data_IF_135729099500
#
_entry.id   IF_135729099500
#
_cell.length_a   1.000
_cell.length_b   1.000
_cell.length_c   1.000
_cell.angle_alpha   90.00
_cell.angle_beta   90.00
_cell.angle_gamma   90.00
#
_symmetry.space_group_name_H-M   'P 1'
#
loop_
_entity.id
_entity.type
_entity.pdbx_description
1 polymer ?
#
# COMPACT_ATOMS: atom_id res chain seq x y z
N UNK A 1 12.49 -31.18 40.62
CA UNK A 1 10.90 -30.24 39.68
C UNK A 1 10.65 -29.18 39.68
N UNK A 2 10.42 -28.02 41.05
CA UNK A 2 10.06 -26.96 41.34
C UNK A 2 10.73 -26.21 40.58
N UNK A 3 12.51 -25.67 40.84
CA UNK A 3 12.75 -24.80 39.60
C UNK A 3 12.77 -24.43 38.40
N UNK A 4 12.56 -25.70 37.63
CA UNK A 4 12.01 -26.25 35.98
C UNK A 4 11.35 -25.41 35.60
N UNK A 5 10.03 -25.93 36.38
CA UNK A 5 8.68 -24.56 36.25
C UNK A 5 8.83 -23.76 36.39
N UNK A 6 9.51 -22.36 36.82
CA UNK A 6 10.05 -21.10 37.57
C UNK A 6 10.63 -20.88 36.09
N UNK A 7 11.50 -21.89 35.71
CA UNK A 7 12.13 -21.49 34.48
C UNK A 7 11.69 -21.45 33.59
N UNK A 8 10.64 -22.45 32.73
CA UNK A 8 9.98 -22.05 32.15
C UNK A 8 8.90 -20.95 31.65
N UNK A 9 8.29 -20.80 32.97
CA UNK A 9 7.16 -19.76 32.95
C UNK A 9 7.92 -18.37 32.66
N UNK A 10 9.29 -18.34 33.02
CA UNK A 10 9.96 -16.84 32.47
C UNK A 10 10.68 -17.06 31.03
N UNK A 11 10.89 -18.16 30.86
CA UNK A 11 10.98 -18.18 28.96
C UNK A 11 9.51 -18.20 28.22
N UNK A 12 8.12 -18.39 28.70
CA UNK A 12 7.18 -18.18 28.24
C UNK A 12 6.69 -16.89 28.12
N UNK A 13 7.04 -16.15 29.50
CA UNK A 13 6.60 -14.65 29.09
C UNK A 13 7.60 -13.68 28.86
N UNK A 14 8.99 -14.35 28.12
CA UNK A 14 9.62 -13.17 27.87
C UNK A 14 9.23 -13.43 26.20
N UNK A 15 8.93 -14.17 25.47
CA UNK A 15 8.32 -14.43 24.27
C UNK A 15 6.95 -13.34 23.76
N UNK A 16 6.46 -13.27 24.94
CA UNK A 16 5.11 -12.29 24.61
C UNK A 16 5.30 -10.31 24.51
N UNK A 17 6.72 -10.57 25.29
CA UNK A 17 7.14 -9.17 25.57
C UNK A 17 7.72 -8.75 24.06
N UNK A 18 8.54 -9.49 23.61
CA UNK A 18 9.21 -9.68 21.96
C UNK A 18 8.16 -9.68 20.87
N UNK A 19 7.14 -9.75 20.92
CA UNK A 19 6.06 -9.44 19.92
C UNK A 19 6.65 -8.13 18.99
N UNK A 20 7.65 -7.87 17.73
CA UNK A 20 7.69 -7.18 17.01
C UNK A 20 6.61 -6.56 16.29
N UNK A 21 6.05 -5.90 16.89
CA UNK A 21 5.00 -5.08 16.63
C UNK A 21 5.91 -3.80 15.48
N UNK A 22 5.75 -4.71 14.08
CA UNK A 22 5.93 -3.83 13.21
C UNK A 22 5.20 -2.49 13.36
N UNK A 23 6.22 -1.39 13.37
CA UNK A 23 5.06 -0.29 13.21
C UNK A 23 4.06 -0.35 12.37
N UNK A 24 3.30 -0.69 11.70
CA UNK A 24 2.48 -0.35 10.76
C UNK A 24 2.37 1.12 10.07
N UNK A 25 1.86 1.49 10.89
CA UNK A 25 1.30 3.24 11.03
C UNK A 25 2.41 3.64 10.77
N UNK A 26 1.93 5.57 10.67
CA UNK A 26 2.91 6.88 10.89
C UNK A 26 3.29 6.79 12.51
N UNK A 27 4.40 7.04 12.98
CA UNK A 27 5.07 7.47 14.56
C UNK A 27 4.19 8.94 14.90
N UNK A 28 3.36 9.09 16.19
CA UNK A 28 2.98 10.12 16.63
C UNK A 28 3.54 11.66 16.26
N UNK A 29 4.87 11.99 16.15
CA UNK A 29 5.44 12.91 15.64
C UNK A 29 5.09 12.95 13.61
N UNK A 30 5.07 12.16 13.19
CA UNK A 30 4.69 11.73 11.93
C UNK A 30 3.33 12.26 11.32
N UNK A 31 2.51 11.70 12.61
CA UNK A 31 1.11 12.00 12.50
C UNK A 31 0.33 13.15 12.74
N UNK A 32 1.22 14.16 14.12
CA UNK A 32 1.07 15.22 14.58
C UNK A 32 1.68 16.42 13.06
N UNK A 33 2.70 16.02 12.28
CA UNK A 33 3.33 16.83 11.07
C UNK A 33 2.10 16.89 10.25
N UNK A 34 1.67 15.63 10.18
CA UNK A 34 1.01 15.23 8.77
C UNK A 34 -0.26 16.22 8.95
N UNK A 35 -1.14 15.42 9.94
CA UNK A 35 -2.41 16.53 10.20
C UNK A 35 -2.21 18.21 10.34
N UNK A 36 -1.20 18.62 10.87
CA UNK A 36 -0.85 19.99 10.90
C UNK A 36 -1.51 20.19 9.69
N UNK A 37 -0.09 19.72 8.81
CA UNK A 37 -0.13 20.42 7.52
C UNK A 37 -1.30 20.00 6.41
N UNK A 38 -1.72 18.76 6.72
CA UNK A 38 -3.19 19.08 6.08
C UNK A 38 -4.35 19.76 6.54
N UNK A 39 -4.86 20.00 7.67
CA UNK A 39 -5.69 21.08 8.27
C UNK A 39 -5.49 22.15 7.84
N UNK A 40 -4.34 22.84 8.15
CA UNK A 40 -3.77 23.80 7.33
C UNK A 40 -4.27 23.86 6.07
N UNK A 41 -4.34 22.90 4.87
CA UNK A 41 -4.33 22.93 3.46
C UNK A 41 -6.25 22.75 3.50
N UNK A 42 -6.97 21.91 3.90
CA UNK A 42 -7.93 22.02 4.43
C UNK A 42 -8.85 22.86 4.70
N UNK A 43 -8.65 23.76 5.77
CA UNK A 43 -9.28 25.11 6.17
C UNK A 43 -9.24 26.17 4.76
N UNK A 44 -7.63 26.27 4.50
CA UNK A 44 -7.17 27.27 3.36
C UNK A 44 -8.89 26.98 2.25
N UNK A 45 -8.97 25.41 1.55
CA UNK A 45 -9.75 24.52 1.09
C UNK A 45 -11.01 25.29 0.83
N UNK A 46 -11.59 24.83 2.36
CA UNK A 46 -12.99 25.29 2.62
C UNK A 46 -13.15 26.71 2.86
N UNK A 47 -12.36 27.80 3.17
CA UNK A 47 -12.31 29.44 2.74
C UNK A 47 -12.67 29.44 1.19
N UNK A 48 -11.61 29.07 0.14
CA UNK A 48 -11.73 29.06 -1.08
C UNK A 48 -13.32 28.57 -1.78
N UNK A 49 -13.88 27.25 -1.18
CA UNK A 49 -14.90 26.66 -1.80
C UNK A 49 -16.09 27.61 -0.73
N UNK A 50 -16.22 28.11 0.40
CA UNK A 50 -17.05 28.51 1.06
C UNK A 50 -17.67 27.66 1.85
N UNK A 51 -17.15 26.52 2.45
CA UNK A 51 -17.63 25.09 2.92
C UNK A 51 -17.37 25.26 4.28
N UNK A 52 -18.22 24.48 5.13
CA UNK A 52 -17.54 24.73 6.71
C UNK A 52 -16.09 23.53 6.77
N UNK A 53 -15.36 24.13 7.86
CA UNK A 53 -14.27 23.91 7.70
C UNK A 53 -14.36 22.84 9.03
N UNK A 54 -14.14 21.66 8.16
CA UNK A 54 -13.64 20.13 9.68
C UNK A 54 -12.59 19.69 9.62
N UNK A 55 -11.73 19.55 10.74
CA UNK A 55 -10.75 19.48 11.40
C UNK A 55 -10.17 17.79 10.77
N UNK A 56 -9.77 17.21 9.88
CA UNK A 56 -9.21 16.06 9.71
C UNK A 56 -8.48 15.34 11.52
N UNK A 57 -8.62 14.32 11.62
CA UNK A 57 -8.44 13.53 13.37
C UNK A 57 -7.80 12.21 12.41
N UNK A 58 -6.79 11.61 13.79
CA UNK A 58 -6.05 10.48 12.96
C UNK A 58 -6.90 9.68 13.69
N UNK A 59 -7.31 8.28 12.84
CA UNK A 59 -7.87 6.90 13.49
C UNK A 59 -6.84 6.10 13.08
N UNK A 60 -6.22 5.52 14.34
CA UNK A 60 -5.52 4.32 14.15
C UNK A 60 -6.03 3.11 13.49
N UNK A 61 -7.47 2.87 14.05
CA UNK A 61 -8.28 1.96 13.58
C UNK A 61 -8.46 1.48 12.09
N UNK A 62 -8.32 2.57 11.10
CA UNK A 62 -8.67 2.96 10.02
C UNK A 62 -7.20 2.17 9.43
N UNK A 63 -6.25 2.35 9.43
CA UNK A 63 -4.76 2.17 9.45
C UNK A 63 -4.63 0.25 9.44
N UNK A 64 -5.83 -0.37 9.83
CA UNK A 64 -6.11 -1.60 10.03
C UNK A 64 -6.72 -2.31 8.71
N UNK A 65 -7.24 -1.09 8.02
CA UNK A 65 -8.28 -1.47 6.39
C UNK A 65 -7.36 -1.58 5.06
N UNK A 66 -6.16 -1.13 5.51
CA UNK A 66 -5.38 -0.54 4.36
C UNK A 66 -4.20 -2.29 4.14
N UNK A 67 -4.61 -2.88 3.17
CA UNK A 67 -3.95 -3.89 2.10
C UNK A 67 -2.71 -3.15 1.35
N UNK A 68 -1.77 -3.56 1.69
CA UNK A 68 -0.04 -3.31 0.80
C UNK A 68 -0.42 -4.80 -0.11
N UNK A 69 0.42 -4.30 -0.97
CA UNK A 69 0.50 -5.17 -2.42
C UNK A 69 -0.77 -5.76 -2.73
N UNK A 70 -1.62 -5.33 -3.07
CA UNK A 70 -2.63 -5.15 -3.48
C UNK A 70 -2.64 -4.04 -5.02
N UNK A 71 -3.88 -4.75 -6.00
CA UNK A 71 -4.10 -3.55 -7.11
C UNK A 71 -4.32 -2.67 -6.60
N UNK A 72 -3.94 -1.49 -6.71
CA UNK A 72 -4.36 0.24 -6.34
C UNK A 72 -5.83 0.19 -6.96
N UNK A 73 -6.65 -0.46 -7.34
CA UNK A 73 -7.91 -0.20 -7.54
C UNK A 73 -8.63 -1.28 -6.99
N UNK A 74 -8.28 -2.28 -6.71
CA UNK A 74 -9.20 -2.96 -5.43
C UNK A 74 -9.61 -2.68 -4.30
N UNK A 75 -11.09 -2.92 -3.76
CA UNK A 75 -11.46 -2.64 -2.63
C UNK A 75 -11.81 -0.95 -1.83
N UNK A 76 -11.60 -0.71 -1.10
CA UNK A 76 -12.27 0.60 -0.32
C UNK A 76 -11.22 1.46 -0.95
N UNK A 77 -11.20 2.20 -2.07
CA UNK A 77 -10.06 2.96 -2.67
C UNK A 77 -9.30 3.34 -1.41
N UNK A 78 -8.09 3.01 -1.58
CA UNK A 78 -7.11 3.79 -0.28
C UNK A 78 -6.53 5.38 -1.03
N UNK A 79 -5.86 6.41 -0.36
CA UNK A 79 -6.07 7.40 -0.86
C UNK A 79 -4.66 7.47 -0.67
N UNK A 80 -3.83 7.66 -2.18
CA UNK A 80 -2.41 7.74 -1.88
C UNK A 80 -1.41 8.63 -1.41
N UNK A 81 -0.65 9.00 -0.58
CA UNK A 81 0.60 9.77 -0.27
C UNK A 81 1.16 9.90 -1.18
N UNK A 82 2.11 9.37 -2.24
CA UNK A 82 2.76 9.66 -3.29
C UNK A 82 2.59 8.44 -4.28
N UNK A 83 2.74 9.18 -5.51
CA UNK A 83 2.24 8.86 -6.61
C UNK A 83 3.28 8.97 -7.89
N UNK A 84 3.38 7.67 -8.48
CA UNK A 84 4.51 7.80 -9.79
C UNK A 84 3.65 9.09 -11.09
N UNK A 85 4.29 9.07 -11.87
CA UNK A 85 4.23 10.22 -12.76
C UNK A 85 3.14 9.54 -13.95
N UNK A 86 3.10 8.02 -14.00
CA UNK A 86 2.27 7.54 -14.74
C UNK A 86 0.66 7.77 -13.98
N UNK A 87 0.49 7.85 -12.95
CA UNK A 87 -0.70 7.77 -11.97
C UNK A 87 -0.69 9.83 -11.93
N UNK A 88 -0.13 10.30 -12.25
CA UNK A 88 -1.03 11.39 -12.70
C UNK A 88 -0.99 11.89 -13.57
N UNK A 89 -0.53 11.22 -14.33
CA UNK A 89 -0.39 11.32 -16.16
C UNK A 89 -1.83 10.43 -16.16
N UNK A 90 -2.62 9.74 -15.48
CA UNK A 90 -4.04 8.90 -15.49
C UNK A 90 -4.76 10.14 -15.06
N UNK A 91 -4.65 10.80 -13.97
CA UNK A 91 -5.52 11.60 -13.57
C UNK A 91 -5.42 12.75 -13.86
N UNK A 92 -4.56 13.06 -15.08
CA UNK A 92 -4.77 14.20 -15.98
C UNK A 92 -5.71 14.02 -17.26
N UNK A 93 -6.00 12.53 -17.59
CA UNK A 93 -6.62 12.20 -18.30
C UNK A 93 -7.75 11.89 -18.18
N UNK A 94 -8.15 11.51 -16.52
CA UNK A 94 -9.56 11.29 -16.21
C UNK A 94 -10.19 12.34 -15.99
N UNK A 95 -9.51 13.40 -15.06
CA UNK A 95 -9.89 15.01 -15.54
C UNK A 95 -10.44 15.68 -16.67
N UNK A 96 -9.43 15.68 -17.87
CA UNK A 96 -10.01 16.12 -19.39
C UNK A 96 -10.92 15.11 -19.60
N UNK A 97 -11.49 14.30 -19.59
CA UNK A 97 -12.38 13.26 -19.98
C UNK A 97 -14.51 13.57 -19.04
N UNK A 98 -13.85 13.66 -17.94
CA UNK A 98 -15.12 13.13 -16.93
C UNK A 98 -14.48 14.52 -16.25
N UNK A 99 -14.53 15.80 -16.47
CA UNK A 99 -14.58 16.94 -15.55
C UNK A 99 -15.36 17.73 -13.95
N UNK A 100 -16.96 16.75 -14.79
CA UNK A 100 -17.91 16.63 -13.09
C UNK A 100 -17.51 15.95 -12.39
N UNK A 101 -16.52 14.77 -12.41
CA UNK A 101 -16.40 13.65 -11.18
C UNK A 101 -15.40 14.32 -10.87
N UNK A 102 -14.65 15.31 -10.67
CA UNK A 102 -13.94 16.08 -9.55
C UNK A 102 -12.17 15.26 -9.57
N UNK A 103 -11.62 15.85 -9.08
CA UNK A 103 -10.07 15.45 -9.03
C UNK A 103 -10.29 14.24 -7.63
N UNK A 104 -10.10 13.04 -7.75
CA UNK A 104 -9.59 11.99 -6.66
C UNK A 104 -8.78 12.59 -5.67
N UNK A 105 -7.90 13.42 -5.89
CA UNK A 105 -6.72 14.35 -4.36
C UNK A 105 -7.85 15.36 -3.62
N UNK A 106 -9.13 15.08 -4.32
CA UNK A 106 -10.08 16.41 -3.52
C UNK A 106 -10.36 15.77 -2.62
N UNK A 107 -10.36 14.72 -2.23
CA UNK A 107 -11.15 13.68 -1.28
C UNK A 107 -10.30 14.00 0.12
N UNK A 108 -9.15 14.31 -0.12
CA UNK A 108 -8.10 14.84 1.13
C UNK A 108 -9.10 15.94 2.23
N UNK A 109 -10.11 16.86 1.19
CA UNK A 109 -10.27 17.79 1.61
C UNK A 109 -11.64 18.38 1.81
N UNK A 110 -12.71 17.08 1.49
CA UNK A 110 -13.25 17.10 1.55
C UNK A 110 -14.63 17.01 3.22
N UNK A 111 -15.10 17.99 3.71
CA UNK A 111 -15.89 18.23 5.22
C UNK A 111 -15.97 16.50 5.91
N UNK A 112 -16.66 16.30 5.11
CA UNK A 112 -17.54 14.78 5.47
C UNK A 112 -16.84 14.04 5.77
N UNK A 113 -15.69 13.74 5.62
CA UNK A 113 -14.45 13.14 5.72
C UNK A 113 -13.27 14.06 6.68
N UNK A 114 -13.67 13.49 7.72
CA UNK A 114 -12.91 13.99 9.27
C UNK A 114 -11.94 13.20 9.80
N UNK A 115 -12.05 11.78 9.61
CA UNK A 115 -11.20 10.55 9.94
C UNK A 115 -10.12 10.37 9.13
N UNK A 116 -8.82 9.83 9.19
CA UNK A 116 -7.69 9.37 8.46
C UNK A 116 -7.35 8.54 9.34
N UNK A 117 -6.41 6.95 8.81
CA UNK A 117 -5.85 6.52 8.87
C UNK A 117 -4.36 6.00 7.77
N UNK A 118 -3.49 5.42 7.89
CA UNK A 118 -2.14 6.01 7.20
C UNK A 118 -1.54 5.18 7.71
N UNK A 119 -0.60 3.67 6.26
CA UNK A 119 -0.06 3.46 6.46
C UNK A 119 1.33 3.67 5.81
N UNK A 120 2.38 4.22 6.28
CA UNK A 120 3.93 4.51 5.08
C UNK A 120 4.11 3.87 4.65
N UNK A 121 4.83 2.53 4.83
CA UNK A 121 5.16 1.59 4.04
C UNK A 121 4.30 0.67 3.10
N UNK A 122 2.80 1.40 3.21
CA UNK A 122 2.18 0.27 2.25
C UNK A 122 1.93 0.88 0.92
N UNK A 123 2.06 -0.21 -0.32
CA UNK A 123 2.27 0.23 -1.52
C UNK A 123 1.02 -0.61 -2.00
N UNK A 124 0.60 -0.20 -3.43
CA UNK A 124 0.25 -0.84 -4.13
C UNK A 124 0.76 -0.48 -5.56
N UNK A 125 0.08 -1.85 -6.59
CA UNK A 125 0.60 -1.58 -7.98
C UNK A 125 -0.56 -1.57 -8.88
N UNK A 126 -0.96 -1.28 -10.14
CA UNK A 126 -1.38 -1.59 -10.90
C UNK A 126 -0.80 -1.48 -12.50
N UNK A 127 -1.09 -2.53 -13.14
CA UNK A 127 -1.07 -2.74 -14.74
C UNK A 127 -2.27 -1.83 -15.44
N UNK A 128 -1.82 -0.69 -16.24
CA UNK A 128 -3.34 -0.49 -17.06
C UNK A 128 -3.65 -1.20 -18.35
N UNK A 129 -4.63 -1.88 -18.07
CA UNK A 129 -5.08 -2.52 -19.54
C UNK A 129 -5.18 -2.11 -20.97
N UNK A 130 -5.47 -2.61 -21.80
CA UNK A 130 -5.30 -2.38 -23.17
C UNK A 130 -6.42 -1.50 -23.64
N UNK A 131 -7.75 -0.69 -22.27
CA UNK A 131 -8.59 -0.22 -22.95
C UNK A 131 -9.13 1.08 -23.78
N UNK A 132 -7.89 1.16 -24.89
CA UNK A 132 -7.82 2.02 -25.62
C UNK A 132 -6.99 3.42 -24.78
N UNK A 133 -6.42 3.59 -23.98
CA UNK A 133 -5.62 4.52 -23.68
C UNK A 133 -3.91 4.75 -24.19
N UNK A 134 -3.68 5.91 -23.90
CA UNK A 134 -1.88 6.25 -24.15
C UNK A 134 -1.17 5.24 -23.19
N UNK A 135 -1.49 5.20 -22.04
CA UNK A 135 -0.83 4.33 -20.80
C UNK A 135 -1.24 3.54 -20.39
N UNK A 136 -1.86 2.61 -21.70
CA UNK A 136 -1.82 0.99 -22.05
C UNK A 136 -0.84 0.18 -21.85
N UNK A 137 -0.68 -0.98 -20.56
CA UNK A 137 1.02 -1.37 -20.72
C UNK A 137 1.73 -0.87 -19.53
N UNK A 138 1.74 0.64 -19.45
CA UNK A 138 2.13 1.11 -17.83
C UNK A 138 1.67 0.99 -16.75
N UNK A 139 2.50 0.93 -15.67
CA UNK A 139 2.02 1.22 -14.52
C UNK A 139 2.07 1.95 -13.21
N UNK A 140 1.12 2.31 -12.83
CA UNK A 140 0.75 3.17 -11.82
C UNK A 140 1.12 2.54 -10.28
N UNK A 141 1.63 3.35 -9.60
CA UNK A 141 2.72 3.02 -8.38
C UNK A 141 1.93 3.99 -7.59
N UNK A 142 1.53 3.72 -5.90
CA UNK A 142 1.47 4.22 -4.86
C UNK A 142 2.00 3.71 -3.98
N UNK A 143 2.85 4.70 -3.37
CA UNK A 143 3.12 4.57 -1.89
C UNK A 143 2.83 5.29 -0.65
N UNK A 144 2.78 4.89 0.59
CA UNK A 144 1.58 5.52 1.40
C UNK A 144 0.60 5.90 1.45
N UNK A 145 -0.47 5.00 2.28
CA UNK A 145 -1.79 4.28 2.01
C UNK A 145 -2.51 5.15 3.24
N UNK A 146 -3.66 5.56 2.52
CA UNK A 146 -4.47 6.75 3.56
C UNK A 146 -6.05 5.47 3.32
N UNK A 147 -6.76 5.55 4.49
CA UNK A 147 -8.16 5.30 4.39
C UNK A 147 -8.80 6.65 5.31
N UNK A 148 -10.20 7.09 4.40
CA UNK A 148 -11.05 7.80 5.44
C UNK A 148 -12.26 7.23 6.26
N UNK A 149 -12.42 7.74 7.31
CA UNK A 149 -13.77 7.17 7.80
C UNK A 149 -14.51 7.29 6.78
N UNK A 150 -15.65 6.46 7.09
CA UNK A 150 -16.96 6.60 5.97
C UNK A 150 -17.73 7.54 6.78
N UNK A 151 -18.51 8.75 5.58
CA UNK A 151 -19.89 9.06 6.19
C UNK A 151 -19.70 9.64 5.11
N UNK A 152 -21.24 9.97 4.32
CA UNK A 152 -22.13 11.32 3.76
C UNK A 152 -21.74 11.15 2.15
N UNK A 153 -22.74 11.71 1.82
CA UNK A 153 -22.79 12.29 -0.16
C UNK A 153 -21.12 13.22 0.15
N UNK A 154 -20.74 12.39 -1.17
CA UNK A 154 -19.43 13.10 -1.99
C UNK A 154 -19.94 14.47 -2.21
N UNK A 155 -19.27 15.74 -2.16
CA UNK A 155 -19.39 16.64 -2.54
C UNK A 155 -18.27 17.32 -3.34
N UNK A 156 -18.54 17.31 -4.95
CA UNK A 156 -17.32 17.87 -5.83
C UNK A 156 -16.99 19.30 -5.47
N UNK A 157 -15.40 19.31 -5.55
CA UNK A 157 -14.82 20.27 -5.17
C UNK A 157 -14.70 21.45 -6.33
N UNK A 158 -14.94 22.80 -6.66
CA UNK A 158 -15.23 23.55 -8.18
C UNK A 158 -14.25 24.16 -8.63
N UNK A 159 -13.62 25.14 -7.07
CA UNK A 159 -12.67 26.35 -8.01
C UNK A 159 -11.25 25.35 -6.97
N UNK A 160 -11.36 25.32 -5.69
CA UNK A 160 -10.19 24.68 -5.22
C UNK A 160 -8.96 23.92 -5.97
N UNK A 161 -7.24 25.06 -6.25
CA UNK A 161 -6.59 23.97 -6.10
C UNK A 161 -6.14 23.38 -5.09
N UNK A 162 -5.99 21.86 -5.00
CA UNK A 162 -6.17 21.46 -3.83
C UNK A 162 -3.99 20.83 -3.96
N UNK A 163 -3.26 20.91 -3.11
CA UNK A 163 -2.06 20.14 -2.73
C UNK A 163 -1.94 19.02 -3.33
N UNK A 164 -0.64 18.18 -4.11
CA UNK A 164 -0.69 17.08 -4.47
C UNK A 164 -0.11 16.18 -3.46
N UNK A 165 -1.50 15.12 -3.27
CA UNK A 165 -0.25 14.08 -2.26
C UNK A 165 0.93 14.12 -2.05
N UNK A 166 1.69 14.21 -3.24
CA UNK A 166 2.65 14.07 -2.88
C UNK A 166 3.75 15.30 -2.04
N UNK A 167 3.38 16.06 -1.64
CA UNK A 167 3.22 17.54 -0.74
C UNK A 167 3.65 16.18 0.38
N UNK A 168 2.35 15.73 0.96
CA UNK A 168 2.51 15.23 2.53
C UNK A 168 3.23 13.94 2.18
N UNK A 169 3.89 13.44 1.06
CA UNK A 169 5.21 12.44 0.77
C UNK A 169 6.37 13.00 1.19
N UNK A 170 6.47 14.08 0.72
CA UNK A 170 8.13 14.79 1.06
C UNK A 170 8.03 15.11 2.22
N UNK A 171 7.00 15.46 3.17
CA UNK A 171 6.85 15.71 4.45
C UNK A 171 6.93 14.52 5.52
N UNK A 172 6.50 13.45 4.93
CA UNK A 172 6.57 12.31 5.77
C UNK A 172 7.85 11.39 5.35
N UNK A 173 9.04 11.92 4.49
CA UNK A 173 9.81 11.28 4.10
C UNK A 173 9.93 9.97 3.16
N UNK A 174 8.25 9.86 2.73
CA UNK A 174 8.40 8.76 1.89
C UNK A 174 9.16 9.15 0.47
N UNK A 175 9.93 7.89 0.21
CA UNK A 175 10.28 8.15 -1.58
C UNK A 175 9.98 8.03 -2.50
N UNK A 176 10.94 8.97 -2.89
CA UNK A 176 9.99 9.28 -4.12
C UNK A 176 10.23 7.73 -5.15
N UNK A 177 8.69 7.65 -6.39
CA UNK A 177 8.96 6.34 -7.18
C UNK A 177 9.81 6.50 -7.95
N UNK A 178 10.67 5.81 -8.24
CA UNK A 178 11.81 5.45 -9.37
C UNK A 178 11.83 4.60 -10.47
N UNK A 179 11.19 5.27 -11.24
CA UNK A 179 10.48 4.34 -12.36
C UNK A 179 9.54 4.89 -13.56
N UNK A 180 10.23 5.16 -14.32
CA UNK A 180 9.30 5.32 -15.89
C UNK A 180 8.96 4.17 -16.06
N UNK A 181 7.22 3.48 -15.89
CA UNK A 181 6.61 2.74 -16.07
C UNK A 181 7.44 1.36 -16.45
N UNK A 182 7.68 0.66 -15.98
CA UNK A 182 8.01 -0.96 -16.32
C UNK A 182 7.53 -1.09 -17.02
N UNK A 183 7.54 -1.39 -18.10
CA UNK A 183 7.20 -2.18 -19.39
C UNK A 183 7.55 -3.75 -19.13
N UNK A 184 6.89 -4.59 -18.03
CA UNK A 184 7.28 -5.93 -18.21
C UNK A 184 6.69 -6.07 -19.08
N UNK A 185 7.51 -6.63 -20.44
CA UNK A 185 7.32 -6.65 -21.69
C UNK A 185 8.37 -7.35 -22.01
N UNK A 186 9.22 -8.72 -21.33
CA UNK A 186 10.27 -9.37 -21.78
C UNK A 186 11.15 -9.04 -23.19
N UNK A 187 12.18 -8.40 -23.10
CA UNK A 187 12.85 -7.85 -24.12
C UNK A 187 14.16 -7.22 -23.78
N UNK A 188 15.72 -8.02 -23.73
CA UNK A 188 16.39 -7.66 -23.30
C UNK A 188 17.27 -6.61 -24.19
N UNK A 189 18.69 -6.43 -23.71
CA UNK A 189 19.62 -5.20 -24.80
C UNK A 189 19.33 -4.11 -24.09
N UNK A 190 20.75 -3.26 -23.48
CA UNK A 190 21.92 -3.60 -23.89
C UNK A 190 22.65 -3.27 -22.55
N UNK A 191 23.56 -3.44 -22.04
CA UNK A 191 25.15 -2.88 -21.34
C UNK A 191 26.06 -3.14 -22.20
N UNK A 192 26.57 -1.94 -22.64
CA UNK A 192 27.85 -1.96 -22.80
C UNK A 192 29.22 -2.77 -22.52
N UNK A 193 29.94 -3.46 -23.77
CA UNK A 193 30.94 -2.95 -23.72
C UNK A 193 32.01 -3.79 -22.82
N UNK A 194 32.47 -5.31 -23.13
CA UNK A 194 33.78 -4.84 -23.54
C UNK A 194 34.87 -6.70 -23.53
N UNK A 195 35.39 -7.57 -24.26
CA UNK A 195 35.78 -8.47 -24.56
C UNK A 195 35.42 -9.74 -25.01
N UNK A 196 36.67 -10.14 -25.96
CA UNK A 196 37.23 -10.72 -26.96
C UNK A 196 37.29 -12.47 -27.17
N UNK A 197 37.02 -12.68 -28.59
CA UNK A 197 36.96 -14.06 -28.42
C UNK A 197 36.67 -15.57 -28.10
N UNK A 198 36.16 -16.22 -29.11
CA UNK A 198 36.23 -17.56 -29.23
C UNK A 198 34.70 -18.46 -29.53
N UNK A 199 34.63 -18.88 -30.73
CA UNK A 199 34.38 -20.54 -31.46
C UNK A 199 33.33 -21.04 -31.31
N UNK A 200 32.54 -21.56 -32.33
CA UNK A 200 31.77 -22.59 -32.42
C UNK A 200 30.57 -23.24 -31.70
N UNK A 201 29.70 -23.09 -31.97
CA UNK A 201 28.62 -23.82 -32.70
C UNK A 201 28.61 -25.36 -31.86
N UNK A 202 27.12 -25.78 -30.94
CA UNK A 202 26.28 -26.72 -31.28
C UNK A 202 24.96 -26.04 -30.72
N UNK A 203 24.07 -26.86 -32.05
CA UNK A 203 22.72 -27.28 -31.73
C UNK A 203 22.26 -28.07 -30.84
N UNK A 204 20.87 -28.05 -29.97
CA UNK A 204 20.13 -29.11 -29.26
C UNK A 204 18.51 -28.38 -28.89
N UNK A 205 17.79 -28.49 -29.96
CA UNK A 205 16.37 -29.50 -29.38
C UNK A 205 16.17 -29.60 -28.01
N UNK A 206 14.96 -29.18 -27.86
CA UNK A 206 13.71 -29.41 -28.21
C UNK A 206 12.99 -30.88 -27.68
N UNK A 207 12.52 -30.88 -26.18
CA UNK A 207 11.46 -31.10 -26.28
C UNK A 207 10.59 -30.87 -25.20
N UNK A 208 9.33 -30.99 -25.69
CA UNK A 208 8.53 -30.59 -24.25
C UNK A 208 8.17 -31.80 -23.56
N UNK A 209 7.57 -31.58 -22.18
CA UNK A 209 6.44 -32.56 -21.16
C UNK A 209 5.23 -31.97 -20.69
N UNK A 210 4.25 -31.73 -21.31
CA UNK A 210 3.14 -31.93 -20.48
C UNK A 210 2.72 -33.00 -19.49
N UNK A 211 1.84 -32.61 -18.59
CA UNK A 211 1.47 -33.49 -17.86
C UNK A 211 0.72 -32.87 -16.14
N UNK A 212 0.40 -32.34 -16.21
CA UNK A 212 -1.49 -32.80 -15.04
C UNK A 212 -1.65 -33.18 -13.82
N UNK A 213 -2.19 -32.23 -13.25
CA UNK A 213 -2.85 -32.60 -11.76
C UNK A 213 -2.58 -33.65 -10.98
N UNK A 214 -2.41 -32.59 -9.48
CA UNK A 214 -3.59 -32.87 -8.61
C UNK A 214 -3.59 -31.90 -7.36
N UNK A 215 -5.36 -32.59 -7.24
CA UNK A 215 -5.86 -31.59 -5.80
C UNK A 215 -4.53 -32.27 -4.57
N UNK A 216 -5.00 -31.50 -3.39
CA UNK A 216 -4.28 -32.01 -2.26
C UNK A 216 -4.27 -30.23 -1.59
N UNK A 217 -5.26 -30.23 -0.83
CA UNK A 217 -6.07 -30.56 0.32
C UNK A 217 -5.36 -29.83 1.71
N UNK A 218 -6.56 -28.92 2.22
CA UNK A 218 -6.20 -27.88 3.18
C UNK A 218 -6.09 -29.19 4.79
N UNK A 219 -4.91 -29.11 5.10
CA UNK A 219 -5.05 -28.99 6.72
C UNK A 219 -3.66 -28.59 7.32
N UNK A 220 -3.41 -27.64 8.30
CA UNK A 220 -2.71 -27.73 9.27
C UNK A 220 -3.03 -26.69 10.00
N UNK A 221 -4.31 -27.69 11.04
CA UNK A 221 -4.92 -27.26 12.46
C UNK A 221 -3.58 -27.45 13.49
N UNK A 222 -3.31 -26.30 14.54
CA UNK A 222 -3.19 -26.99 15.88
C UNK A 222 -2.05 -27.83 16.18
N UNK A 223 -0.83 -27.32 16.20
CA UNK A 223 0.12 -27.34 16.74
C UNK A 223 0.37 -27.19 18.52
N UNK A 224 -0.79 -26.46 18.45
CA UNK A 224 -0.93 -25.70 19.64
C UNK A 224 -1.17 -27.11 21.09
N UNK A 225 -2.59 -28.09 20.04
CA UNK A 225 -3.28 -29.14 21.14
C UNK A 225 -2.36 -30.39 21.47
N UNK A 226 -1.16 -30.33 20.60
CA UNK A 226 -0.20 -31.88 21.10
C UNK A 226 1.06 -31.40 22.39
N UNK A 227 1.29 -29.80 22.75
CA UNK A 227 1.64 -29.69 23.37
C UNK A 227 0.89 -30.00 24.72
N UNK A 228 -0.41 -29.50 24.91
CA UNK A 228 -1.08 -29.51 26.07
C UNK A 228 -0.86 -30.83 26.67
N UNK A 229 -1.64 -32.26 25.78
CA UNK A 229 -1.63 -33.52 26.03
C UNK A 229 -0.25 -34.28 26.75
N UNK A 230 0.73 -33.47 26.31
CA UNK A 230 2.18 -33.84 27.17
C UNK A 230 2.57 -34.13 28.50
N UNK A 231 1.77 -32.73 28.89
CA UNK A 231 2.05 -32.24 30.48
C UNK A 231 1.16 -32.88 31.30
N UNK A 232 -0.44 -33.38 30.59
CA UNK A 232 -1.18 -34.43 31.53
C UNK A 232 -0.56 -35.78 31.72
N UNK A 233 -0.20 -35.91 31.28
CA UNK A 233 1.11 -37.53 31.18
C UNK A 233 2.09 -38.37 32.16
N UNK A 234 2.59 -36.57 32.82
CA UNK A 234 3.70 -36.37 33.66
C UNK A 234 3.38 -36.38 34.61
N UNK A 235 1.89 -35.73 35.30
CA UNK A 235 1.14 -35.14 35.85
C UNK A 235 0.41 -36.83 36.85
N UNK A 236 0.28 -37.99 36.31
CA UNK A 236 0.09 -38.95 37.46
C UNK A 236 1.31 -39.86 37.51
#
# INVERSE_FOLDING_TARGET
>A
MKPYLAILLIIFLSIETHGSRVKRGLSADEREKFLEELNKDRKRVAEEEGLEYVPMKYDAALEREIVSGKSCFEHRRPLPLRINDVGDELRSLWMSKKPDIGDMHQTYFIPVYNRIGCLKEARCTQLLGNDGLELAGKTVEYHGLCMLGEVGQMETLKKAKTPSPNKYADLLGIPAISGTGRTDGKQGSGVEGSGMDGTSGKQGSGVENSGKNEEQGSEAGSVFSLIISLFLVLYI
#
